data_IF_454181353016
#
_entry.id   IF_454181353016
#
_cell.length_a   1.000
_cell.length_b   1.000
_cell.length_c   1.000
_cell.angle_alpha   90.00
_cell.angle_beta   90.00
_cell.angle_gamma   90.00
#
_symmetry.space_group_name_H-M   'P 1'
#
loop_
_entity.id
_entity.type
_entity.pdbx_description
1 polymer ?
#
# COMPACT_ATOMS: atom_id res chain seq x y z
N UNK A 1 -14.61 5.33 21.28
CA UNK A 1 -14.41 6.35 21.65
C UNK A 1 -12.79 7.52 20.71
N UNK A 2 -12.73 8.69 20.75
CA UNK A 2 -12.20 9.08 19.53
C UNK A 2 -11.01 9.54 19.91
N UNK A 3 -9.64 9.81 19.71
CA UNK A 3 -8.52 10.12 20.68
C UNK A 3 -7.73 10.56 19.47
N UNK A 4 -6.98 11.77 19.50
CA UNK A 4 -6.01 12.89 18.66
C UNK A 4 -4.36 11.90 18.87
N UNK A 5 -3.62 11.63 17.77
CA UNK A 5 -2.46 11.46 18.08
C UNK A 5 -1.39 11.66 17.37
N UNK A 6 -0.08 12.47 17.53
CA UNK A 6 0.53 13.12 16.98
C UNK A 6 1.78 12.13 16.73
N UNK A 7 2.29 11.86 15.47
CA UNK A 7 3.80 11.74 15.03
C UNK A 7 4.62 12.33 14.62
N UNK A 8 6.01 13.03 14.71
CA UNK A 8 6.58 14.33 14.10
C UNK A 8 5.06 15.25 13.42
N UNK A 9 4.92 15.47 12.40
CA UNK A 9 3.79 16.54 12.19
C UNK A 9 2.27 16.23 11.70
N UNK A 10 2.31 14.82 11.92
CA UNK A 10 1.03 13.86 11.55
C UNK A 10 0.27 14.09 12.87
N UNK A 11 -0.67 14.76 12.49
CA UNK A 11 -2.42 15.04 13.87
C UNK A 11 -3.02 14.28 12.78
N UNK A 12 -3.46 12.79 13.36
CA UNK A 12 -4.57 11.74 13.33
C UNK A 12 -5.50 11.81 14.45
N UNK A 13 -6.61 11.28 13.79
CA UNK A 13 -7.28 10.45 14.46
C UNK A 13 -7.94 9.34 14.58
N UNK A 14 -7.64 8.68 15.84
CA UNK A 14 -7.49 7.41 16.60
C UNK A 14 -9.03 7.22 16.90
N UNK A 15 -9.40 5.59 16.47
CA UNK A 15 -10.76 4.88 17.07
C UNK A 15 -10.04 4.23 17.75
N UNK A 16 -10.69 3.49 19.04
CA UNK A 16 -10.39 2.43 19.58
C UNK A 16 -11.36 1.10 18.98
N UNK A 17 -11.61 1.18 18.11
CA UNK A 17 -12.73 0.49 17.62
C UNK A 17 -11.69 -0.36 16.87
N UNK A 18 -12.26 -1.58 16.71
CA UNK A 18 -10.90 -3.27 16.23
C UNK A 18 -11.70 -3.62 15.10
N UNK A 19 -11.57 -3.63 14.04
CA UNK A 19 -11.97 -4.99 12.78
C UNK A 19 -11.29 -5.87 13.09
N UNK A 20 -12.18 -7.17 12.76
CA UNK A 20 -10.78 -8.77 12.60
C UNK A 20 -10.93 -8.75 11.46
N UNK A 21 -9.73 -9.23 10.90
CA UNK A 21 -9.19 -9.67 9.95
C UNK A 21 -9.27 -11.28 9.77
N UNK A 22 -10.18 -11.93 9.75
CA UNK A 22 -10.63 -13.85 9.90
C UNK A 22 -9.24 -14.24 9.35
N UNK A 23 -8.88 -15.36 9.86
CA UNK A 23 -8.32 -16.53 9.37
C UNK A 23 -8.48 -16.73 8.05
N UNK A 24 -10.33 -16.73 7.63
CA UNK A 24 -10.46 -17.19 5.87
C UNK A 24 -9.82 -15.80 4.84
N UNK A 25 -9.65 -14.51 5.86
CA UNK A 25 -9.33 -13.69 5.11
C UNK A 25 -7.78 -13.43 4.87
N UNK A 26 -7.14 -13.74 5.88
CA UNK A 26 -5.72 -13.90 5.94
C UNK A 26 -5.50 -14.90 4.85
N UNK A 27 -5.73 -15.96 4.67
CA UNK A 27 -5.64 -17.16 3.65
C UNK A 27 -5.68 -16.53 2.61
N UNK A 28 -7.11 -16.26 2.03
CA UNK A 28 -7.15 -15.04 0.86
C UNK A 28 -6.14 -14.12 0.65
N UNK A 29 -5.87 -13.57 1.83
CA UNK A 29 -4.28 -12.85 1.12
C UNK A 29 -3.62 -13.16 1.18
N UNK A 30 -2.88 -14.18 1.21
CA UNK A 30 -1.78 -14.93 1.29
C UNK A 30 -1.55 -15.41 0.14
N UNK A 31 -2.77 -16.35 -0.35
CA UNK A 31 -2.63 -16.63 -1.36
C UNK A 31 -2.65 -15.72 -2.87
N UNK A 32 -3.27 -14.66 -2.48
CA UNK A 32 -3.21 -13.03 -3.16
C UNK A 32 -1.54 -12.76 -3.70
N UNK A 33 -1.22 -13.05 -2.55
CA UNK A 33 0.57 -12.27 -2.29
C UNK A 33 0.98 -13.65 -2.77
N UNK A 34 1.08 -14.69 -2.75
CA UNK A 34 1.66 -15.63 -3.46
C UNK A 34 2.00 -15.79 -4.54
N UNK A 35 0.78 -15.35 -5.87
CA UNK A 35 0.30 -14.60 -6.87
C UNK A 35 0.96 -13.82 -7.43
N UNK A 36 0.94 -12.92 -6.64
CA UNK A 36 1.85 -11.32 -7.21
C UNK A 36 2.98 -11.22 -6.73
N UNK A 37 3.71 -12.06 -5.92
CA UNK A 37 5.28 -12.38 -6.15
C UNK A 37 5.49 -13.29 -7.21
N UNK A 38 5.19 -14.32 -7.75
CA UNK A 38 5.40 -14.93 -8.87
C UNK A 38 5.11 -14.01 -9.92
N UNK A 39 4.86 -12.86 -10.54
CA UNK A 39 4.38 -11.99 -11.28
C UNK A 39 4.99 -10.34 -10.76
N UNK A 40 5.32 -10.04 -9.78
CA UNK A 40 6.14 -8.49 -9.82
C UNK A 40 7.33 -8.82 -10.79
N UNK A 41 7.68 -7.58 -11.00
CA UNK A 41 8.98 -7.52 -12.18
C UNK A 41 9.88 -8.05 -11.12
N UNK A 42 10.75 -8.29 -11.59
CA UNK A 42 11.88 -9.12 -11.11
C UNK A 42 13.17 -8.22 -10.72
N UNK A 43 13.89 -7.87 -9.95
CA UNK A 43 15.21 -6.67 -9.63
C UNK A 43 15.97 -7.35 -8.78
N UNK A 44 17.20 -7.03 -9.34
CA UNK A 44 18.31 -7.65 -8.29
C UNK A 44 18.77 -7.34 -6.66
N UNK A 45 17.95 -7.70 -6.38
CA UNK A 45 17.75 -6.96 -4.89
C UNK A 45 17.86 -8.41 -3.85
N UNK A 46 18.78 -7.96 -2.79
CA UNK A 46 18.66 -9.17 -1.79
C UNK A 46 17.69 -9.77 -1.60
N UNK A 47 16.65 -9.21 -1.43
CA UNK A 47 15.20 -10.26 -0.85
C UNK A 47 14.74 -10.61 -2.16
N UNK A 48 14.96 -10.80 -3.49
CA UNK A 48 14.24 -11.33 -4.46
C UNK A 48 15.58 -12.56 -5.10
N UNK A 49 16.90 -12.07 -4.75
CA UNK A 49 18.13 -13.16 -4.81
C UNK A 49 17.93 -14.47 -3.80
N UNK A 50 17.06 -13.94 -1.96
CA UNK A 50 17.61 -14.59 -1.31
C UNK A 50 15.97 -15.87 -1.30
N UNK A 51 14.97 -15.04 -1.01
CA UNK A 51 13.66 -15.77 -0.98
C UNK A 51 12.48 -15.56 -2.07
N UNK A 52 13.07 -14.82 -3.31
CA UNK A 52 12.60 -14.89 -4.66
C UNK A 52 11.12 -13.83 -4.51
N UNK A 53 10.58 -13.17 -3.44
CA UNK A 53 9.79 -12.38 -3.04
C UNK A 53 10.41 -10.95 -3.35
N UNK A 54 9.60 -9.87 -3.68
CA UNK A 54 9.69 -8.59 -3.57
C UNK A 54 10.18 -7.88 -2.56
N UNK A 55 9.67 -8.19 -1.33
CA UNK A 55 9.71 -6.99 -0.49
C UNK A 55 9.61 -8.10 1.03
N UNK A 56 10.17 -8.03 2.11
CA UNK A 56 10.17 -8.63 3.27
C UNK A 56 8.94 -8.22 3.85
N UNK A 57 8.24 -7.05 3.93
CA UNK A 57 7.24 -6.52 4.38
C UNK A 57 6.06 -5.52 3.55
N UNK A 58 5.01 -6.11 3.01
CA UNK A 58 4.11 -5.92 1.97
C UNK A 58 2.79 -5.39 2.87
N UNK A 59 2.34 -4.56 1.89
CA UNK A 59 1.07 -4.28 2.69
C UNK A 59 -0.67 -3.95 1.57
N UNK A 60 -1.51 -4.56 2.27
CA UNK A 60 -2.57 -4.98 1.08
C UNK A 60 -3.77 -3.34 1.64
N UNK A 61 -4.06 -2.74 0.34
CA UNK A 61 -4.96 -1.65 0.49
C UNK A 61 -6.15 -2.57 -0.15
N UNK A 62 -7.13 -3.01 0.74
CA UNK A 62 -8.11 -3.17 0.21
C UNK A 62 -8.94 -3.52 1.07
N UNK A 63 -10.69 -3.77 0.97
CA UNK A 63 -11.53 -4.02 1.51
C UNK A 63 -12.33 -5.29 1.50
N UNK A 64 -13.34 -6.09 2.51
CA UNK A 64 -13.90 -7.07 2.54
C UNK A 64 -15.80 -6.62 2.27
N UNK A 65 -15.76 -7.41 1.69
CA UNK A 65 -17.23 -8.07 1.05
C UNK A 65 -17.61 -9.24 1.32
N UNK A 66 -18.89 -9.77 2.44
CA UNK A 66 -19.50 -10.82 2.13
C UNK A 66 -18.34 -12.03 2.04
N UNK A 67 -16.87 -11.69 2.99
CA UNK A 67 -16.23 -12.51 3.60
C UNK A 67 -15.18 -12.34 2.19
N UNK A 68 -14.41 -11.76 1.82
CA UNK A 68 -13.81 -11.67 0.31
C UNK A 68 -13.17 -10.58 0.41
N UNK A 69 -11.91 -10.76 0.20
CA UNK A 69 -10.80 -9.49 0.19
C UNK A 69 -10.70 -9.06 -1.25
N UNK A 70 -11.12 -8.02 -1.62
CA UNK A 70 -10.90 -7.19 -2.73
C UNK A 70 -10.14 -6.24 -2.79
N UNK A 71 -9.33 -6.36 -3.58
CA UNK A 71 -7.92 -5.84 -3.70
C UNK A 71 -7.54 -4.23 -4.52
N UNK A 72 -7.72 -3.54 -3.64
CA UNK A 72 -6.99 -1.77 -4.42
C UNK A 72 -5.47 -1.95 -4.98
N UNK A 73 -4.55 -2.67 -3.97
CA UNK A 73 -2.78 -2.41 -4.38
C UNK A 73 -2.47 -3.12 -3.54
N UNK A 74 -1.31 -3.53 -3.95
CA UNK A 74 0.02 -4.25 -3.06
C UNK A 74 0.65 -3.37 -2.75
N UNK A 75 1.15 -2.43 -2.03
CA UNK A 75 2.26 -1.85 -1.82
C UNK A 75 3.44 -2.84 -1.49
N UNK A 76 4.39 -2.50 -1.74
CA UNK A 76 5.45 -3.60 -1.61
C UNK A 76 6.82 -3.10 -1.40
N UNK A 77 6.49 -1.55 -0.37
CA UNK A 77 7.38 -0.80 0.50
C UNK A 77 6.70 0.26 1.20
N UNK A 78 5.66 -0.18 2.08
CA UNK A 78 4.59 0.16 2.89
C UNK A 78 5.66 1.43 3.76
N UNK A 79 4.61 2.08 3.31
CA UNK A 79 5.20 3.88 4.77
C UNK A 79 3.75 3.24 5.57
N UNK A 80 3.88 3.51 6.73
CA UNK A 80 2.97 3.65 7.99
C UNK A 80 3.56 1.79 9.06
N UNK A 81 4.30 1.26 8.69
CA UNK A 81 4.59 0.38 9.90
C UNK A 81 4.71 0.82 10.86
N UNK A 82 5.97 1.62 11.36
CA UNK A 82 6.15 2.06 12.55
C UNK A 82 5.04 2.91 13.53
N UNK A 83 4.12 3.74 12.42
CA UNK A 83 2.50 4.19 13.07
C UNK A 83 1.60 3.25 13.51
N UNK A 84 1.65 1.93 12.26
CA UNK A 84 0.50 0.77 12.91
C UNK A 84 1.70 0.31 14.17
N UNK A 85 2.69 -0.29 14.35
CA UNK A 85 3.10 -0.52 15.53
C UNK A 85 2.74 -0.04 17.16
N UNK A 86 2.56 1.66 16.58
CA UNK A 86 2.77 2.65 18.02
C UNK A 86 0.82 1.91 18.18
N UNK A 87 0.40 2.08 17.21
CA UNK A 87 -1.43 2.43 17.42
C UNK A 87 -2.12 0.52 17.40
N UNK A 88 -1.68 -0.15 17.14
CA UNK A 88 -2.13 -1.54 17.53
C UNK A 88 -0.65 -2.47 17.70
N UNK A 89 -0.89 -3.07 19.11
CA UNK A 89 -0.38 -3.52 20.38
C UNK A 89 -0.04 -5.28 19.81
N UNK A 90 -0.86 -5.86 19.01
CA UNK A 90 -0.85 -6.99 18.57
C UNK A 90 0.18 -7.51 16.88
N UNK A 91 -0.10 -6.02 16.42
CA UNK A 91 1.00 -5.60 15.22
C UNK A 91 2.52 -5.46 15.76
N UNK A 92 2.54 -4.90 16.46
CA UNK A 92 4.01 -4.47 17.09
C UNK A 92 4.40 -5.64 17.91
N UNK A 93 3.61 -6.44 18.52
CA UNK A 93 4.52 -8.11 19.02
C UNK A 93 4.83 -9.14 17.89
N UNK A 94 4.01 -8.79 16.64
CA UNK A 94 3.99 -9.97 15.56
C UNK A 94 5.15 -9.74 15.12
N UNK A 95 5.11 -8.09 14.66
CA UNK A 95 6.51 -7.47 13.75
C UNK A 95 7.90 -8.07 14.85
N UNK A 96 7.68 -8.11 16.05
CA UNK A 96 9.06 -8.19 16.64
C UNK A 96 9.51 -9.46 16.38
N UNK A 97 7.92 -10.07 16.60
CA UNK A 97 8.39 -11.90 16.95
C UNK A 97 9.15 -12.41 15.15
N UNK A 98 8.67 -11.67 14.30
CA UNK A 98 9.39 -11.81 12.84
C UNK A 98 10.48 -11.00 12.43
N UNK A 99 10.91 -10.16 13.50
CA UNK A 99 12.12 -9.81 13.17
C UNK A 99 13.14 -10.09 13.50
N UNK A 100 12.64 -11.29 14.54
CA UNK A 100 13.69 -12.40 15.07
C UNK A 100 14.40 -13.25 13.84
N UNK A 101 13.42 -13.58 13.11
CA UNK A 101 13.86 -14.42 11.63
C UNK A 101 14.53 -13.66 10.35
N UNK A 102 14.63 -12.34 10.73
CA UNK A 102 15.10 -11.10 9.76
C UNK A 102 16.65 -10.83 9.91
N UNK A 103 17.38 -11.21 8.88
CA UNK A 103 18.78 -10.54 9.06
C UNK A 103 18.73 -8.65 9.55
N UNK A 104 19.52 -8.30 10.34
CA UNK A 104 19.86 -7.16 10.78
C UNK A 104 19.67 -6.30 9.37
N UNK A 105 18.99 -5.35 9.72
CA UNK A 105 17.90 -4.14 8.76
C UNK A 105 18.34 -2.48 8.98
N UNK A 106 19.11 -2.02 8.51
CA UNK A 106 18.45 -0.64 9.12
C UNK A 106 17.91 0.32 7.64
N UNK A 107 17.16 1.39 7.94
CA UNK A 107 16.45 1.96 7.03
C UNK A 107 17.30 3.28 6.27
N UNK A 108 17.22 3.52 5.25
CA UNK A 108 18.04 4.86 4.60
C UNK A 108 16.78 5.38 3.65
N UNK A 109 16.60 6.53 4.27
CA UNK A 109 15.58 7.79 3.88
C UNK A 109 16.43 8.85 3.06
N UNK A 110 15.79 8.84 1.59
CA UNK A 110 15.91 9.90 0.98
C UNK A 110 15.61 11.21 1.37
N UNK A 111 16.92 12.06 1.28
CA UNK A 111 16.33 13.40 2.04
C UNK A 111 15.19 14.46 1.45
N UNK A 112 15.21 13.74 0.16
CA UNK A 112 13.78 14.27 -0.80
C UNK A 112 12.29 13.46 -0.02
N UNK A 113 12.40 12.58 0.59
CA UNK A 113 11.11 12.22 1.80
C UNK A 113 10.97 13.53 2.65
N UNK A 114 9.62 14.16 2.81
CA UNK A 114 9.38 14.89 3.61
C UNK A 114 9.40 14.40 5.17
N UNK A 115 8.41 13.05 5.05
CA UNK A 115 8.43 12.33 6.46
C UNK A 115 8.64 10.53 6.09
N UNK A 116 8.85 10.37 6.87
CA UNK A 116 8.81 8.52 7.81
C UNK A 116 8.76 8.22 8.92
N UNK A 117 8.00 7.38 8.97
CA UNK A 117 7.87 6.71 10.66
C UNK A 117 8.74 5.32 10.41
N UNK A 118 9.96 5.01 9.79
CA UNK A 118 10.91 3.94 9.85
C UNK A 118 11.75 4.14 11.39
N UNK A 119 11.45 5.15 11.83
CA UNK A 119 12.76 5.43 12.97
C UNK A 119 12.11 4.99 14.36
N UNK A 120 10.53 4.60 14.31
CA UNK A 120 9.69 3.66 15.34
C UNK A 120 10.04 2.54 15.33
N UNK A 121 10.47 1.80 14.21
CA UNK A 121 10.81 0.28 14.46
C UNK A 121 12.07 0.01 13.65
N UNK A 122 13.13 0.43 12.95
CA UNK A 122 14.14 0.53 12.64
C UNK A 122 15.31 1.59 12.62
N UNK A 123 16.24 1.08 12.77
CA UNK A 123 17.54 2.22 13.26
C UNK A 123 17.86 2.98 11.39
N UNK A 124 17.38 4.20 11.59
CA UNK A 124 17.88 4.98 10.51
C UNK A 124 19.55 5.39 10.13
N UNK A 125 19.94 5.24 8.89
CA UNK A 125 21.04 5.34 8.25
C UNK A 125 21.10 6.48 7.18
N UNK A 126 22.32 7.30 7.26
CA UNK A 126 22.62 8.11 6.14
C UNK A 126 23.02 7.55 5.07
N UNK A 127 22.94 8.13 4.14
CA UNK A 127 23.56 7.25 2.31
C UNK A 127 24.98 6.69 2.74
N UNK A 128 25.97 8.17 3.51
CA UNK A 128 27.53 8.07 3.26
C UNK A 128 27.40 7.02 4.55
N UNK A 129 27.08 6.23 5.69
CA UNK A 129 27.15 5.32 6.66
C UNK A 129 26.73 4.16 5.86
N UNK A 130 25.44 4.22 4.93
CA UNK A 130 25.06 2.86 4.46
C UNK A 130 26.04 2.72 3.16
N UNK A 131 26.91 3.45 2.84
CA UNK A 131 28.11 3.06 1.62
C UNK A 131 29.19 2.51 2.97
N UNK A 132 29.39 2.64 4.08
CA UNK A 132 30.93 2.00 4.69
C UNK A 132 30.41 1.04 5.57
N UNK A 133 29.26 0.30 5.56
CA UNK A 133 28.21 -0.88 6.10
C UNK A 133 28.20 -1.76 4.90
N UNK A 134 27.81 -3.00 5.60
CA UNK A 134 27.58 -4.53 4.47
C UNK A 134 26.12 -4.43 5.37
N UNK A 135 25.34 -4.24 6.00
CA UNK A 135 24.43 -4.13 6.48
C UNK A 135 23.32 -4.30 5.49
N UNK A 136 21.82 -5.19 5.35
CA UNK A 136 20.61 -4.55 4.57
C UNK A 136 20.27 -3.50 4.79
N UNK A 137 19.16 -3.15 3.84
CA UNK A 137 18.77 -1.75 4.01
C UNK A 137 17.28 -1.90 3.62
N UNK A 138 16.75 -1.51 4.33
CA UNK A 138 15.02 -0.96 3.75
C UNK A 138 15.17 0.66 3.36
N UNK A 139 15.79 0.89 2.29
CA UNK A 139 15.60 2.32 1.26
C UNK A 139 14.07 2.68 0.90
N UNK A 140 14.11 3.82 1.02
CA UNK A 140 13.25 4.66 1.06
C UNK A 140 13.77 6.10 -0.18
N UNK A 141 13.59 5.44 -1.30
CA UNK A 141 13.94 6.06 -2.56
C UNK A 141 12.96 6.30 -3.54
N UNK A 142 12.82 7.26 -4.39
CA UNK A 142 12.20 6.92 -5.58
C UNK A 142 12.80 6.38 -6.75
N UNK A 143 12.68 5.55 -8.08
CA UNK A 143 13.45 5.12 -8.67
C UNK A 143 14.51 6.12 -9.80
N UNK A 144 14.27 7.12 -9.90
CA UNK A 144 14.94 8.02 -10.49
C UNK A 144 16.07 8.26 -9.80
N UNK A 145 15.95 8.53 -8.11
CA UNK A 145 17.13 8.75 -7.90
C UNK A 145 18.46 7.87 -7.57
N UNK A 146 18.83 7.34 -8.74
CA UNK A 146 19.84 6.82 -9.44
C UNK A 146 21.20 6.70 -8.18
N UNK A 147 21.57 7.77 -7.09
CA UNK A 147 22.69 7.72 -6.40
C UNK A 147 22.18 6.29 -5.43
N UNK A 148 21.27 6.16 -5.24
CA UNK A 148 20.53 4.56 -4.54
C UNK A 148 20.98 3.66 -5.09
N UNK A 149 20.64 3.12 -6.46
CA UNK A 149 20.69 1.99 -7.08
C UNK A 149 21.98 1.05 -7.19
N UNK A 150 23.60 1.98 -6.42
CA UNK A 150 24.41 1.09 -6.43
C UNK A 150 24.25 0.07 -5.09
N UNK A 151 23.39 0.36 -3.65
CA UNK A 151 22.67 -0.03 -2.74
C UNK A 151 21.47 -1.90 -3.36
N UNK A 152 21.32 -1.38 -4.78
CA UNK A 152 20.03 -2.53 -4.66
C UNK A 152 20.31 -3.77 -4.30
N UNK A 153 21.47 -3.85 -4.69
CA UNK A 153 21.65 -5.77 -3.85
C UNK A 153 21.67 -6.21 -2.38
N UNK A 154 21.60 -4.97 -1.76
CA UNK A 154 21.60 -4.93 -0.37
C UNK A 154 19.90 -4.59 0.16
N UNK A 155 19.52 -4.40 -0.79
CA UNK A 155 17.77 -3.89 -0.35
C UNK A 155 16.89 -5.07 -0.24
N UNK A 156 16.02 -4.65 0.77
CA UNK A 156 14.99 -5.92 1.28
C UNK A 156 13.90 -5.50 0.94
N UNK A 157 13.31 -4.81 -0.51
CA UNK A 157 12.42 -3.91 -0.87
C UNK A 157 12.54 -3.76 -1.97
N UNK A 158 12.06 -3.61 -3.10
CA UNK A 158 12.30 -2.91 -4.18
C UNK A 158 12.42 -1.40 -4.41
N UNK A 159 13.11 -1.26 -5.52
CA UNK A 159 13.76 0.57 -5.50
C UNK A 159 14.00 0.96 -7.03
N UNK A 160 14.05 0.10 -7.82
CA UNK A 160 13.69 0.29 -9.31
C UNK A 160 12.51 0.43 -10.03
N UNK A 161 11.96 -0.71 -9.56
CA UNK A 161 10.28 -1.06 -9.22
C UNK A 161 9.33 -0.44 -9.37
N UNK A 162 10.03 0.55 -7.52
CA UNK A 162 8.68 1.06 -7.05
C UNK A 162 7.59 1.40 -7.88
N UNK A 163 6.54 1.17 -7.22
CA UNK A 163 4.97 1.75 -7.48
C UNK A 163 4.50 0.99 -9.20
N UNK A 164 5.30 -0.03 -9.92
CA UNK A 164 4.90 -0.72 -11.12
C UNK A 164 3.91 -1.58 -11.05
N UNK A 165 2.84 -1.06 -11.71
CA UNK A 165 1.59 -1.74 -11.49
C UNK A 165 0.88 -2.78 -12.47
N UNK A 166 1.98 -3.34 -13.56
CA UNK A 166 2.08 -4.37 -14.45
C UNK A 166 1.92 -5.47 -14.07
N UNK A 167 2.23 -5.60 -12.54
CA UNK A 167 1.98 -6.94 -11.39
C UNK A 167 -0.15 -7.43 -11.72
N UNK A 168 -1.09 -6.16 -12.00
CA UNK A 168 -1.91 -6.40 -11.63
C UNK A 168 -2.99 -6.69 -12.95
N UNK A 169 -2.49 -6.40 -14.11
CA UNK A 169 -3.33 -6.86 -14.85
C UNK A 169 -2.52 -8.49 -15.35
N UNK A 170 -1.32 -8.49 -15.00
CA UNK A 170 -0.84 -9.95 -14.71
C UNK A 170 -1.19 -11.22 -14.19
N UNK A 171 -1.87 -10.45 -13.02
CA UNK A 171 -2.79 -11.02 -11.94
C UNK A 171 -4.56 -11.15 -12.65
N UNK A 172 -4.50 -10.75 -13.36
CA UNK A 172 -6.63 -10.30 -14.11
C UNK A 172 -7.28 -9.29 -12.93
N UNK A 173 -6.51 -8.70 -12.35
CA UNK A 173 -7.14 -7.50 -11.81
C UNK A 173 -7.56 -6.10 -12.63
N UNK A 174 -6.69 -5.84 -13.30
CA UNK A 174 -6.62 -4.57 -14.12
C UNK A 174 -6.71 -4.72 -15.72
N UNK A 175 -7.12 -4.04 -16.67
CA UNK A 175 -7.08 -3.88 -17.77
C UNK A 175 -6.72 -2.71 -18.43
N UNK A 176 -4.99 -2.89 -19.51
CA UNK A 176 -4.86 -1.50 -20.03
C UNK A 176 -5.78 -1.06 -20.79
N UNK A 177 -5.95 0.26 -20.74
CA UNK A 177 -6.61 1.32 -21.98
C UNK A 177 -6.10 2.18 -22.12
N UNK A 178 -6.44 2.88 -23.03
CA UNK A 178 -5.68 4.07 -23.91
C UNK A 178 -7.29 4.94 -24.14
N UNK A 179 -6.16 6.49 -24.64
CA UNK A 179 -7.32 7.10 -25.10
C UNK A 179 -8.14 7.12 -26.26
N UNK A 180 -8.21 5.77 -26.90
CA UNK A 180 -9.20 5.42 -28.10
C UNK A 180 -10.26 4.59 -26.97
N UNK A 181 -10.60 4.20 -26.00
CA UNK A 181 -10.86 3.24 -25.17
C UNK A 181 -11.93 4.31 -24.38
N UNK A 182 -12.12 5.78 -24.28
CA UNK A 182 -12.78 6.62 -23.27
C UNK A 182 -14.22 6.57 -24.05
N UNK A 183 -14.42 6.22 -25.19
CA UNK A 183 -16.03 6.15 -25.31
C UNK A 183 -16.53 5.13 -24.76
N UNK A 184 -15.82 3.97 -24.90
CA UNK A 184 -16.17 2.30 -24.58
C UNK A 184 -15.81 2.07 -23.08
N UNK A 185 -15.38 2.96 -21.88
CA UNK A 185 -15.30 3.04 -20.69
C UNK A 185 -16.80 2.86 -19.89
N UNK A 186 -16.42 1.75 -19.07
CA UNK A 186 -18.06 1.06 -18.68
C UNK A 186 -18.57 2.24 -17.29
N UNK A 187 -19.34 3.31 -18.28
CA UNK A 187 -19.47 4.63 -17.57
C UNK A 187 -20.94 4.17 -16.96
N UNK A 188 -21.86 3.17 -16.92
CA UNK A 188 -22.95 2.94 -16.27
C UNK A 188 -22.26 1.81 -14.81
N UNK A 189 -21.02 1.36 -14.37
CA UNK A 189 -20.62 0.17 -13.67
C UNK A 189 -19.90 1.05 -12.68
N UNK A 190 -19.33 2.02 -13.23
CA UNK A 190 -18.48 2.57 -11.87
C UNK A 190 -16.95 2.11 -12.05
N UNK A 191 -15.88 2.84 -12.06
CA UNK A 191 -14.47 2.43 -12.55
C UNK A 191 -13.32 2.97 -11.96
N UNK A 192 -12.16 2.63 -11.72
CA UNK A 192 -11.01 3.88 -11.15
C UNK A 192 -9.92 3.39 -12.58
N UNK A 193 -9.41 4.97 -12.85
CA UNK A 193 -8.19 4.48 -13.83
C UNK A 193 -6.51 4.48 -12.74
N UNK A 194 -5.71 3.85 -13.49
CA UNK A 194 -4.72 3.88 -12.46
C UNK A 194 -3.66 4.53 -13.70
N UNK A 195 -2.38 5.48 -13.21
CA UNK A 195 -0.98 5.09 -14.18
C UNK A 195 -0.23 4.01 -14.02
N UNK A 196 0.36 3.79 -14.87
CA UNK A 196 1.26 2.64 -14.83
C UNK A 196 2.19 2.60 -14.01
N UNK A 197 2.47 3.76 -12.86
CA UNK A 197 3.49 3.86 -12.11
C UNK A 197 3.12 4.74 -11.86
N UNK A 198 2.72 5.00 -10.31
CA UNK A 198 2.45 5.79 -9.27
C UNK A 198 2.47 5.18 -8.26
N UNK A 199 2.09 6.31 -7.17
CA UNK A 199 2.27 6.10 -5.71
C UNK A 199 1.10 6.96 -4.91
N UNK A 200 0.72 6.88 -3.31
CA UNK A 200 -0.25 7.99 -3.02
C UNK A 200 -0.97 8.01 -3.46
N UNK A 201 -2.02 7.60 -4.45
CA UNK A 201 -3.31 7.90 -4.77
C UNK A 201 -2.64 8.86 -6.04
N UNK A 202 -1.75 9.11 -6.42
CA UNK A 202 -1.19 10.40 -7.69
C UNK A 202 -2.12 9.41 -9.20
N UNK A 203 -2.59 10.74 -9.89
CA UNK A 203 -3.10 10.38 -11.32
C UNK A 203 -4.50 9.52 -11.08
N UNK A 204 -5.08 8.43 -9.99
CA UNK A 204 -6.16 7.54 -9.65
C UNK A 204 -7.32 8.58 -9.93
N UNK A 205 -8.08 8.11 -10.73
CA UNK A 205 -9.53 8.57 -11.34
C UNK A 205 -10.42 7.46 -11.06
N UNK A 206 -11.35 8.10 -10.31
CA UNK A 206 -12.25 7.63 -9.96
C UNK A 206 -13.95 7.89 -10.48
N UNK A 207 -14.69 7.11 -11.41
CA UNK A 207 -15.88 7.47 -11.66
C UNK A 207 -16.73 6.28 -11.24
N UNK A 208 -17.97 6.90 -10.63
CA UNK A 208 -19.13 5.91 -9.75
C UNK A 208 -20.77 6.59 -9.98
N UNK A 209 -21.30 5.90 -10.65
CA UNK A 209 -22.84 7.18 -11.04
C UNK A 209 -23.68 6.89 -9.77
N UNK A 210 -23.36 5.73 -8.89
CA UNK A 210 -24.18 5.92 -7.43
C UNK A 210 -23.26 6.55 -6.59
N UNK A 211 -22.02 6.61 -6.79
CA UNK A 211 -21.47 7.50 -5.44
C UNK A 211 -21.43 9.00 -5.99
N UNK A 212 -21.90 9.33 -7.33
CA UNK A 212 -22.51 10.86 -7.25
C UNK A 212 -23.84 11.05 -6.66
N UNK A 213 -24.33 10.68 -7.10
CA UNK A 213 -25.80 10.77 -6.17
C UNK A 213 -25.28 11.76 -4.75
N UNK A 214 -24.67 10.30 -4.13
CA UNK A 214 -24.24 10.61 -2.71
C UNK A 214 -23.11 11.76 -2.67
N UNK A 215 -22.39 13.05 -3.26
CA UNK A 215 -22.05 13.95 -3.20
C UNK A 215 -20.87 13.63 -2.06
N UNK A 216 -19.92 12.63 -2.47
CA UNK A 216 -19.00 12.00 -1.70
C UNK A 216 -17.55 12.97 -2.50
N UNK A 217 -16.69 13.25 -2.13
CA UNK A 217 -15.31 13.63 -2.87
C UNK A 217 -14.44 12.04 -3.64
N UNK A 218 -13.66 12.63 -4.06
CA UNK A 218 -13.03 11.85 -5.00
C UNK A 218 -13.18 11.30 -5.90
N UNK A 219 -14.53 11.48 -6.67
CA UNK A 219 -15.13 11.51 -7.68
C UNK A 219 -14.46 12.08 -9.14
N UNK A 220 -14.28 11.70 -9.99
CA UNK A 220 -13.74 12.28 -11.31
C UNK A 220 -14.73 12.58 -12.15
N UNK A 221 -14.90 13.91 -13.18
CA UNK A 221 -15.89 13.94 -14.22
C UNK A 221 -14.73 13.05 -15.34
N UNK A 222 -16.29 13.18 -16.29
CA UNK A 222 -15.71 12.60 -17.70
C UNK A 222 -15.24 13.16 -17.97
N UNK A 223 -14.70 14.99 -18.28
CA UNK A 223 -13.71 15.55 -18.47
C UNK A 223 -12.46 15.61 -17.79
N UNK A 224 -12.31 15.28 -16.69
CA UNK A 224 -11.08 15.27 -15.94
C UNK A 224 -10.91 13.69 -16.43
N UNK A 225 -11.15 12.87 -16.43
CA UNK A 225 -10.97 11.21 -16.73
C UNK A 225 -9.83 11.20 -18.35
N UNK A 226 -10.55 12.23 -19.14
CA UNK A 226 -10.36 12.45 -20.51
C UNK A 226 -8.54 12.86 -20.76
N UNK A 227 -8.90 14.10 -19.91
CA UNK A 227 -7.54 14.77 -19.77
C UNK A 227 -6.40 13.94 -19.17
N UNK A 228 -6.76 13.36 -18.18
CA UNK A 228 -5.88 12.39 -17.67
C UNK A 228 -5.31 11.20 -18.63
N UNK A 229 -6.33 10.60 -18.50
CA UNK A 229 -6.05 9.57 -19.89
C UNK A 229 -5.21 10.13 -21.35
N UNK A 230 -5.28 11.40 -21.31
CA UNK A 230 -4.57 11.51 -22.65
C UNK A 230 -3.06 12.32 -22.00
N UNK A 231 -3.25 12.97 -20.89
CA UNK A 231 -2.17 13.14 -20.50
C UNK A 231 -0.94 11.86 -20.07
N UNK A 232 -2.03 10.67 -19.60
CA UNK A 232 -0.67 9.55 -19.28
C UNK A 232 -0.75 8.46 -20.40
N UNK A 233 -1.55 8.57 -21.38
CA UNK A 233 -1.45 7.99 -22.84
C UNK A 233 -2.18 6.28 -22.79
N UNK A 234 -1.55 6.20 -21.28
CA UNK A 234 -1.69 4.67 -21.30
C UNK A 234 -2.10 4.24 -19.46
N UNK A 235 -3.23 3.75 -19.21
CA UNK A 235 -3.79 3.49 -17.50
C UNK A 235 -4.18 2.40 -17.28
N UNK A 236 -4.34 1.60 -15.76
CA UNK A 236 -4.73 0.65 -15.72
C UNK A 236 -6.69 0.91 -15.88
N UNK A 237 -7.29 0.28 -16.15
CA UNK A 237 -8.42 0.12 -15.41
C UNK A 237 -8.81 -0.97 -14.61
N UNK A 238 -9.59 -0.66 -13.20
CA UNK A 238 -10.08 -1.52 -12.97
C UNK A 238 -11.73 -1.26 -12.16
N UNK A 239 -12.35 -2.42 -12.10
CA UNK A 239 -13.89 -2.08 -11.99
C UNK A 239 -13.75 -1.55 -10.39
N UNK A 240 -14.74 -0.65 -10.07
CA UNK A 240 -15.04 -0.06 -8.83
C UNK A 240 -15.32 -0.69 -8.07
N UNK A 241 -14.14 -1.23 -6.94
CA UNK A 241 -15.18 -2.00 -5.80
C UNK A 241 -15.13 -0.79 -4.95
N UNK A 242 -16.68 -0.82 -4.39
CA UNK A 242 -17.01 -0.02 -3.27
C UNK A 242 -16.43 0.05 -1.91
N UNK A 243 -16.31 1.36 -1.42
CA UNK A 243 -15.41 0.83 0.14
C UNK A 243 -16.33 0.45 1.31
N UNK A 244 -16.04 -0.27 2.15
CA UNK A 244 -16.70 -0.26 3.02
C UNK A 244 -17.13 1.00 4.03
N UNK A 245 -17.72 1.10 5.09
CA UNK A 245 -17.90 2.16 5.90
C UNK A 245 -17.80 2.06 7.26
N UNK A 246 -17.09 3.06 7.75
CA UNK A 246 -16.75 3.20 9.26
C UNK A 246 -17.78 2.89 10.25
N UNK A 247 -16.85 2.10 10.86
CA UNK A 247 -17.71 1.38 12.29
C UNK A 247 -18.35 1.96 13.47
N UNK A 248 -17.48 3.41 13.83
CA UNK A 248 -18.50 4.76 14.17
C UNK A 248 -19.11 5.15 13.68
N UNK A 249 -19.37 6.19 12.76
CA UNK A 249 -20.33 6.96 12.51
C UNK A 249 -20.84 6.31 11.43
N UNK A 250 -20.32 5.41 10.63
CA UNK A 250 -21.22 4.85 9.33
C UNK A 250 -21.26 5.78 8.43
N UNK A 251 -20.34 7.19 7.95
CA UNK A 251 -20.48 8.21 7.26
C UNK A 251 -19.46 8.02 6.39
N UNK A 252 -18.31 7.60 6.95
CA UNK A 252 -16.96 7.27 6.05
C UNK A 252 -16.80 6.70 5.35
N UNK A 253 -15.97 6.72 4.06
CA UNK A 253 -15.61 5.39 3.08
C UNK A 253 -14.21 5.25 3.38
N UNK A 254 -14.40 3.47 3.99
CA UNK A 254 -13.37 2.69 4.25
C UNK A 254 -12.53 1.97 3.53
N UNK A 255 -11.24 1.72 3.93
CA UNK A 255 -10.30 0.49 3.48
C UNK A 255 -9.45 0.22 4.59
N UNK A 256 -9.11 -1.06 4.54
CA UNK A 256 -8.12 -1.68 5.52
C UNK A 256 -6.58 -1.73 4.58
N UNK A 257 -5.93 -1.46 5.41
CA UNK A 257 -4.65 -1.39 4.98
C UNK A 257 -3.83 -2.42 6.55
N UNK A 258 -3.82 -3.69 5.48
CA UNK A 258 -3.38 -4.82 6.50
C UNK A 258 -1.56 -4.98 5.88
N UNK A 259 -1.00 -5.49 6.83
CA UNK A 259 0.31 -5.68 6.59
C UNK A 259 0.79 -7.39 6.91
N UNK A 260 1.68 -7.52 5.92
CA UNK A 260 2.46 -9.10 6.18
C UNK A 260 3.63 -9.14 5.88
N UNK A 261 4.41 -9.83 6.57
CA UNK A 261 5.75 -9.65 6.67
C UNK A 261 6.42 -11.30 6.08
N UNK A 262 7.25 -11.07 5.56
CA UNK A 262 7.62 -12.81 5.11
C UNK A 262 8.42 -13.31 5.95
N UNK A 263 7.81 -14.77 6.45
CA UNK A 263 8.47 -15.69 7.21
C UNK A 263 9.72 -16.24 6.57
N UNK A 264 10.91 -16.59 6.63
CA UNK A 264 11.89 -17.47 5.99
C UNK A 264 11.18 -19.00 6.53
N UNK A 265 11.85 -19.10 7.25
CA UNK A 265 11.30 -20.56 8.59
C UNK A 265 9.63 -21.11 7.56
N UNK A 266 8.70 -20.35 7.23
CA UNK A 266 7.81 -21.06 6.73
C UNK A 266 7.59 -20.91 4.89
N UNK A 267 8.70 -19.78 4.84
CA UNK A 267 8.62 -19.77 2.70
C UNK A 267 7.51 -18.77 2.71
N UNK A 268 7.09 -17.95 3.45
CA UNK A 268 5.24 -17.20 3.12
C UNK A 268 5.33 -16.36 4.02
N UNK A 269 4.61 -15.44 3.62
CA UNK A 269 3.91 -14.11 4.00
C UNK A 269 2.88 -14.56 5.13
N UNK A 270 3.07 -13.80 6.72
CA UNK A 270 2.60 -14.17 7.55
C UNK A 270 1.46 -12.59 8.13
N UNK A 271 0.45 -12.90 8.45
CA UNK A 271 0.00 -11.61 8.30
C UNK A 271 0.17 -10.88 10.04
N UNK A 272 0.45 -9.68 10.09
CA UNK A 272 0.42 -8.86 11.30
C UNK A 272 -0.30 -8.04 11.89
N UNK A 273 -1.70 -8.16 11.11
CA UNK A 273 -2.59 -6.67 11.70
C UNK A 273 -2.46 -5.80 10.49
N UNK A 274 -3.07 -4.60 11.15
CA UNK A 274 -2.76 -3.23 10.37
C UNK A 274 -4.16 -2.15 10.61
N UNK A 275 -4.12 -0.96 9.99
CA UNK A 275 -4.90 -0.41 10.41
C UNK A 275 -5.90 -0.29 9.48
N UNK A 276 -7.20 0.05 9.48
CA UNK A 276 -8.71 0.47 8.65
C UNK A 276 -8.24 2.13 8.99
N UNK A 277 -8.71 2.97 7.69
CA UNK A 277 -9.00 3.86 7.03
C UNK A 277 -10.14 4.31 6.96
N UNK A 278 -10.68 5.45 7.34
CA UNK A 278 -11.85 6.08 6.89
C UNK A 278 -11.57 7.22 6.61
N UNK A 279 -12.50 7.64 5.72
CA UNK A 279 -12.70 9.44 5.03
C UNK A 279 -13.78 9.74 5.03
N UNK A 280 -14.09 11.23 4.51
CA UNK A 280 -15.25 11.47 3.76
C UNK A 280 -15.19 11.53 2.34
N UNK A 281 -13.96 11.05 1.32
CA UNK A 281 -13.54 10.66 0.50
C UNK A 281 -13.50 9.32 -0.13
N UNK A 282 -13.61 8.77 -1.43
CA UNK A 282 -13.16 7.55 -1.86
C UNK A 282 -11.93 7.46 -2.03
N UNK A 283 -11.05 8.63 -2.24
CA UNK A 283 -9.64 8.50 -1.74
C UNK A 283 -8.64 8.10 -0.75
N UNK A 284 -8.98 7.28 -0.04
CA UNK A 284 -8.95 6.26 0.62
C UNK A 284 -7.35 6.12 1.48
N UNK A 285 -6.61 7.20 1.88
CA UNK A 285 -5.40 7.34 2.42
C UNK A 285 -4.95 7.74 3.49
N UNK A 286 -3.50 8.31 4.13
CA UNK A 286 -3.29 8.43 5.35
C UNK A 286 -3.13 10.23 4.95
N UNK A 287 -4.32 10.77 5.33
CA UNK A 287 -4.33 12.44 5.53
C UNK A 287 -4.51 12.81 6.66
N UNK A 288 -4.91 14.04 7.12
CA UNK A 288 -5.13 15.17 8.40
C UNK A 288 -6.57 14.82 8.83
N UNK A 289 -7.08 14.37 7.83
CA UNK A 289 -8.67 13.90 7.81
C UNK A 289 -9.38 12.31 7.85
N UNK A 290 -7.74 11.65 8.19
CA UNK A 290 -8.30 9.91 8.36
C UNK A 290 -8.29 9.57 9.20
N UNK A 291 -9.80 9.34 9.66
CA UNK A 291 -9.82 8.38 11.51
C UNK A 291 -9.02 7.07 11.01
N UNK A 292 -8.33 6.72 12.13
CA UNK A 292 -7.95 5.45 11.69
C UNK A 292 -7.90 4.06 12.98
N UNK A 293 -8.10 3.23 13.00
CA UNK A 293 -8.37 2.13 14.26
C UNK A 293 -7.58 0.85 13.64
N UNK A 294 -7.18 -0.12 14.58
CA UNK A 294 -6.61 -1.24 14.57
C UNK A 294 -6.95 -2.54 14.04
N UNK A 295 -6.77 -2.86 13.29
CA UNK A 295 -7.01 -4.22 12.34
C UNK A 295 -6.13 -5.50 13.10
N UNK A 296 -7.12 -6.07 13.72
CA UNK A 296 -6.48 -7.70 14.43
C UNK A 296 -6.29 -9.15 13.88
#
# INVERSE_FOLDING_TARGET
MKSFYQVGDWKMLVSQEREFFSENLQNQAVSLLKKWATVFPYENSWVQKEFSVPSLIVRLDCVVHQDKVFLFEVEERPAGIGLTAKLNATFSQKLFDLQTEWPEINSLVSPRRTTSDDCLWLETVSLEEAKKSDKLLFIRAEPEETVFHALLERSVSTLLTKGDKSYGERMGLWKEVNKNDFSHLPWERGFCLKPLKSSKCQGIEIWSPDFRKKKIGGLSTKTRIEKTLNQYGRMYLQEFISPMVDPDEKKLAMAYRVFFGYKPSLGSYVFLGGLWNARPNLKIHGAQDTLMGPII
#
